data_IF_106172814776
#
_entry.id   IF_106172814776
#
_cell.length_a   1.000
_cell.length_b   1.000
_cell.length_c   1.000
_cell.angle_alpha   90.00
_cell.angle_beta   90.00
_cell.angle_gamma   90.00
#
_symmetry.space_group_name_H-M   'P 1'
#
loop_
_entity.id
_entity.type
_entity.pdbx_description
1 polymer ?
#
# COMPACT_ATOMS: atom_id res chain seq x y z
N UNK A 1 46.59 -2.54 -10.71
CA UNK A 1 45.61 -1.27 -10.09
C UNK A 1 44.25 -2.05 -10.16
N UNK A 2 43.48 -2.27 -9.06
CA UNK A 2 41.63 -2.65 -9.14
C UNK A 2 40.74 -1.38 -8.90
N UNK A 3 40.47 -1.29 -9.78
CA UNK A 3 39.22 -0.08 -9.95
C UNK A 3 38.47 -0.86 -9.13
N UNK A 4 38.22 -0.24 -7.29
CA UNK A 4 36.93 -0.03 -6.50
C UNK A 4 35.56 0.50 -7.48
N UNK A 5 34.71 -0.12 -7.79
CA UNK A 5 33.43 0.45 -8.44
C UNK A 5 32.93 0.92 -6.73
N UNK A 6 32.72 1.98 -6.25
CA UNK A 6 31.82 2.80 -5.68
C UNK A 6 30.45 2.35 -5.71
N UNK A 7 29.44 1.35 -4.79
CA UNK A 7 28.08 1.40 -5.39
C UNK A 7 27.52 2.90 -5.78
N UNK A 8 27.18 2.82 -6.77
CA UNK A 8 25.75 4.07 -6.93
C UNK A 8 25.06 4.13 -6.16
N UNK A 9 24.90 5.22 -5.70
CA UNK A 9 23.61 5.65 -4.39
C UNK A 9 22.54 5.63 -5.52
N UNK A 10 21.78 4.25 -5.26
CA UNK A 10 20.69 4.46 -6.32
C UNK A 10 18.83 5.11 -4.86
N UNK A 11 18.89 6.40 -5.30
CA UNK A 11 17.83 6.91 -4.89
C UNK A 11 16.53 6.67 -4.77
N UNK A 12 16.46 6.84 -3.31
CA UNK A 12 15.07 5.42 -2.96
C UNK A 12 13.92 6.24 -3.78
N UNK A 13 13.24 5.22 -4.51
CA UNK A 13 11.78 6.07 -5.69
C UNK A 13 11.17 6.97 -4.94
N UNK A 14 10.21 7.79 -5.45
CA UNK A 14 9.52 8.26 -4.54
C UNK A 14 8.18 7.78 -4.61
N UNK A 15 7.32 8.02 -3.44
CA UNK A 15 6.46 7.39 -3.60
C UNK A 15 4.99 7.98 -4.45
N UNK A 16 4.67 6.65 -4.50
CA UNK A 16 3.22 6.71 -5.98
C UNK A 16 2.68 7.34 -5.30
N UNK A 17 1.64 8.47 -5.47
CA UNK A 17 0.55 9.19 -4.96
C UNK A 17 -0.56 9.32 -5.82
N UNK A 18 -1.82 8.45 -5.37
CA UNK A 18 -2.86 8.52 -6.69
C UNK A 18 -4.14 9.32 -6.33
N UNK A 19 -5.02 9.66 -6.34
CA UNK A 19 -6.38 10.31 -6.29
C UNK A 19 -7.27 9.86 -7.36
N UNK A 20 -8.10 8.54 -6.63
CA UNK A 20 -9.21 8.60 -7.24
C UNK A 20 -10.65 8.67 -7.17
N UNK A 21 -11.34 9.67 -8.25
CA UNK A 21 -12.59 10.69 -7.42
C UNK A 21 -13.61 10.11 -9.14
N UNK A 22 -14.58 9.80 -8.46
CA UNK A 22 -15.95 9.87 -9.44
C UNK A 22 -17.29 10.20 -8.39
N UNK A 23 -18.46 10.05 -9.24
CA UNK A 23 -19.75 10.24 -8.70
C UNK A 23 -20.13 9.06 -7.55
N UNK A 24 -21.23 8.83 -7.32
CA UNK A 24 -21.84 7.90 -6.51
C UNK A 24 -22.18 6.90 -7.79
N UNK A 25 -21.81 5.19 -7.14
CA UNK A 25 -21.60 3.70 -8.02
C UNK A 25 -20.55 3.83 -9.44
N UNK A 26 -19.81 4.89 -9.21
CA UNK A 26 -18.71 5.04 -10.55
C UNK A 26 -18.04 3.88 -10.47
N UNK A 27 -18.29 2.80 -9.36
CA UNK A 27 -17.05 1.56 -9.13
C UNK A 27 -15.78 2.05 -8.63
N UNK A 28 -15.61 2.84 -7.85
CA UNK A 28 -14.55 3.55 -6.58
C UNK A 28 -13.71 2.53 -6.08
N UNK A 29 -14.65 2.23 -5.34
CA UNK A 29 -14.21 0.88 -4.25
C UNK A 29 -14.10 -0.23 -4.90
N UNK A 30 -14.53 -0.95 -6.62
CA UNK A 30 -14.15 -2.09 -7.53
C UNK A 30 -12.60 -1.77 -7.81
N UNK A 31 -12.22 -0.45 -8.38
CA UNK A 31 -10.99 -0.40 -8.93
C UNK A 31 -9.88 -0.25 -7.47
N UNK A 32 -10.17 -0.06 -6.17
CA UNK A 32 -9.14 -0.21 -4.85
C UNK A 32 -9.19 -1.55 -5.01
N UNK A 33 -10.80 -2.08 -5.13
CA UNK A 33 -9.89 -3.74 -4.85
C UNK A 33 -9.12 -4.20 -5.38
N UNK A 34 -8.91 -4.30 -6.74
CA UNK A 34 -8.41 -4.55 -7.92
C UNK A 34 -6.66 -3.73 -7.83
N UNK A 35 -6.50 -3.00 -7.56
CA UNK A 35 -4.96 -2.49 -7.08
C UNK A 35 -4.81 -3.52 -5.30
N UNK A 36 -5.45 -3.83 -4.22
CA UNK A 36 -5.24 -4.47 -3.24
C UNK A 36 -4.73 -5.76 -3.63
N UNK A 37 -5.71 -6.60 -4.45
CA UNK A 37 -5.75 -7.40 -5.17
C UNK A 37 -4.56 -7.51 -6.02
N UNK A 38 -3.74 -7.02 -6.98
CA UNK A 38 -2.12 -7.04 -7.67
C UNK A 38 -1.26 -6.81 -6.70
N UNK A 39 -1.30 -5.83 -5.85
CA UNK A 39 -0.34 -5.50 -4.62
C UNK A 39 -0.48 -6.88 -3.90
N UNK A 40 -0.49 -7.69 -3.65
CA UNK A 40 -0.90 -9.24 -2.95
C UNK A 40 -0.43 -9.57 -4.03
N UNK A 41 -0.73 -10.40 -5.16
CA UNK A 41 -0.06 -10.79 -5.65
C UNK A 41 1.51 -10.86 -6.22
N UNK A 42 1.44 -9.29 -6.16
CA UNK A 42 2.98 -8.79 -6.84
C UNK A 42 3.91 -9.53 -5.40
N UNK A 43 3.32 -8.91 -4.61
CA UNK A 43 3.87 -9.03 -3.24
C UNK A 43 4.62 -10.66 -3.02
N UNK A 44 3.39 -11.95 -3.36
CA UNK A 44 3.40 -13.48 -3.12
C UNK A 44 4.39 -13.59 -3.95
N UNK A 45 4.01 -12.91 -5.30
CA UNK A 45 5.30 -13.68 -6.34
C UNK A 45 6.45 -13.25 -6.56
N UNK A 46 7.26 -12.02 -5.29
CA UNK A 46 8.52 -11.68 -5.29
C UNK A 46 8.72 -12.42 -4.19
N UNK A 47 8.35 -13.12 -3.49
CA UNK A 47 8.32 -13.97 -2.03
C UNK A 47 8.87 -14.92 -2.62
N UNK A 48 8.31 -15.35 -3.97
CA UNK A 48 8.89 -16.74 -4.42
C UNK A 48 10.17 -16.90 -5.28
N UNK A 49 10.51 -15.61 -5.18
CA UNK A 49 12.03 -15.62 -6.17
C UNK A 49 13.21 -14.71 -5.18
N UNK A 50 12.88 -14.16 -4.62
CA UNK A 50 13.91 -14.04 -3.43
C UNK A 50 14.10 -14.16 -2.87
N UNK A 51 15.10 -14.52 -2.03
CA UNK A 51 16.09 -15.76 -1.07
C UNK A 51 15.67 -14.95 0.38
N UNK A 52 15.14 -13.56 0.58
CA UNK A 52 14.46 -12.80 1.44
C UNK A 52 13.24 -12.58 1.52
N UNK A 53 11.99 -13.11 1.82
CA UNK A 53 10.62 -12.62 1.79
C UNK A 53 10.77 -11.07 2.66
N UNK A 54 10.52 -10.17 2.07
CA UNK A 54 9.43 -8.86 2.43
C UNK A 54 9.03 -9.20 3.68
N UNK A 55 9.41 -9.35 4.69
CA UNK A 55 8.95 -9.72 5.71
C UNK A 55 7.50 -9.03 6.37
N UNK A 56 7.54 -7.71 5.96
CA UNK A 56 6.88 -6.74 6.70
C UNK A 56 5.67 -5.73 5.38
N UNK A 57 5.56 -6.76 4.24
CA UNK A 57 4.28 -5.72 3.28
C UNK A 57 2.86 -5.63 3.90
N UNK A 58 3.06 -4.71 5.06
CA UNK A 58 1.62 -5.02 5.45
C UNK A 58 0.50 -4.08 4.49
N UNK A 59 -0.62 -4.21 4.01
CA UNK A 59 -1.80 -3.17 3.24
C UNK A 59 -2.58 -2.92 4.67
N UNK A 60 -2.42 -1.20 4.66
CA UNK A 60 -2.98 -1.03 5.61
C UNK A 60 -4.16 -0.03 4.97
N UNK A 61 -5.44 -0.53 5.17
CA UNK A 61 -6.60 0.05 4.38
C UNK A 61 -7.46 0.82 5.98
N UNK A 62 -7.33 2.42 5.04
CA UNK A 62 -7.96 3.28 6.25
C UNK A 62 -10.04 4.06 5.26
N UNK A 63 -10.38 4.37 6.62
CA UNK A 63 -11.17 5.48 6.09
C UNK A 63 -11.96 6.68 7.03
N UNK A 64 -12.49 6.87 6.30
CA UNK A 64 -12.91 8.58 7.39
C UNK A 64 -14.06 8.02 8.61
N UNK A 65 -14.77 7.02 8.18
CA UNK A 65 -16.24 6.67 9.16
C UNK A 65 -16.36 5.50 8.67
N UNK A 66 -16.88 4.35 10.19
CA UNK A 66 -17.00 3.38 10.52
C UNK A 66 -17.47 2.16 9.43
N UNK A 67 -18.62 3.00 9.20
CA UNK A 67 -19.53 2.22 7.71
C UNK A 67 -18.41 2.12 6.75
N UNK A 68 -17.72 2.85 6.20
CA UNK A 68 -16.49 2.74 5.23
C UNK A 68 -15.37 1.96 5.32
N UNK A 69 -15.13 2.16 6.31
CA UNK A 69 -14.00 1.04 6.88
C UNK A 69 -14.33 -0.33 7.15
N UNK A 70 -15.57 -0.75 7.47
CA UNK A 70 -16.25 -1.55 7.24
C UNK A 70 -16.06 -2.63 5.71
N UNK A 71 -16.48 -1.58 5.13
CA UNK A 71 -17.22 -1.75 3.43
C UNK A 71 -15.68 -2.26 3.04
N UNK A 72 -14.30 -1.32 3.05
CA UNK A 72 -12.97 -2.09 2.74
C UNK A 72 -12.30 -3.38 3.81
N UNK A 73 -13.20 -4.15 4.55
CA UNK A 73 -12.34 -4.52 5.54
C UNK A 73 -10.84 -3.59 6.15
N UNK A 74 -11.25 -2.41 6.70
CA UNK A 74 -10.08 -1.82 7.02
C UNK A 74 -9.93 -1.08 8.15
N UNK A 75 -9.08 -0.30 8.70
CA UNK A 75 -9.47 0.62 10.31
C UNK A 75 -10.08 1.90 10.13
N UNK A 76 -10.94 2.45 10.94
CA UNK A 76 -10.93 4.28 10.58
C UNK A 76 -9.79 4.78 10.96
N UNK A 77 -9.33 6.08 10.16
CA UNK A 77 -7.99 6.31 10.51
C UNK A 77 -7.97 6.83 11.74
N UNK A 78 -9.05 7.40 12.54
CA UNK A 78 -8.84 7.75 14.07
C UNK A 78 -8.09 6.32 14.39
N UNK A 79 -8.80 5.49 14.47
CA UNK A 79 -8.41 4.03 15.11
C UNK A 79 -7.51 3.15 14.26
N UNK A 80 -6.72 3.24 13.40
CA UNK A 80 -5.35 2.99 12.75
C UNK A 80 -4.47 3.84 12.94
N UNK A 81 -4.24 5.70 13.16
CA UNK A 81 -2.83 5.96 13.50
C UNK A 81 -3.04 6.40 14.78
N UNK A 82 -4.09 5.68 15.75
CA UNK A 82 -4.41 6.09 17.45
C UNK A 82 -4.28 7.56 17.50
N UNK A 83 -5.05 8.49 16.55
CA UNK A 83 -5.18 9.97 16.49
C UNK A 83 -6.46 9.43 17.89
N UNK A 84 -6.39 9.84 18.83
CA UNK A 84 -7.04 10.49 19.72
C UNK A 84 -7.96 11.84 19.75
N UNK A 85 -8.94 12.35 19.86
CA UNK A 85 -9.68 13.95 19.75
C UNK A 85 -8.56 14.37 21.01
N UNK A 86 -8.01 15.69 20.42
CA UNK A 86 -7.35 16.87 21.80
C UNK A 86 -8.24 17.91 21.72
#
# INVERSE_FOLDING_TARGET
MQHSRRPSYVAKPKPFHIVVNGLAGSGKSYVISIIEKMIQEYCISESATVSRPRKNLGLLKMAHTGKAALNIHGSTIHSALEIVNI
#
